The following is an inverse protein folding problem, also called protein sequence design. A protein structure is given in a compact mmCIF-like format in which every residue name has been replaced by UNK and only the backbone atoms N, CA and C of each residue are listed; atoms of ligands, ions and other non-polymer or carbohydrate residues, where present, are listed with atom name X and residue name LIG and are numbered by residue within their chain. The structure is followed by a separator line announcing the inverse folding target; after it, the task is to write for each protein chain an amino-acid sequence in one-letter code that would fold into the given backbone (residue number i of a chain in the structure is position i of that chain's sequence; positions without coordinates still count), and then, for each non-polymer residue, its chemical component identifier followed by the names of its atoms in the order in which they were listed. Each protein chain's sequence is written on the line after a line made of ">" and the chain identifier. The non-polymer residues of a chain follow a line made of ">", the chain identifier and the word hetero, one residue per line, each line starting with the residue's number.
data_IF_636217111683
#
_entry.id   IF_636217111683
#
_cell.length_a   1.000
_cell.length_b   1.000
_cell.length_c   1.000
_cell.angle_alpha   90.00
_cell.angle_beta   90.00
_cell.angle_gamma   90.00
#
_symmetry.space_group_name_H-M   'P 1'
#
loop_
_entity.id
_entity.type
_entity.pdbx_description
1 polymer ?
#
# COMPACT_ATOMS: atom_id res chain seq x y z
N UNK A 1 22.06 17.12 -15.11
CA UNK A 1 22.57 16.31 -13.90
C UNK A 1 22.36 15.14 -14.29
N UNK A 2 23.05 14.08 -13.60
CA UNK A 2 23.13 12.56 -14.04
C UNK A 2 22.73 11.94 -12.83
N UNK A 3 21.92 11.04 -12.91
CA UNK A 3 21.47 10.05 -11.85
C UNK A 3 21.36 8.75 -11.93
N UNK A 4 22.03 7.65 -11.02
CA UNK A 4 22.15 6.38 -11.70
C UNK A 4 20.46 6.11 -11.61
N UNK A 5 20.05 6.66 -10.67
CA UNK A 5 18.64 6.20 -10.24
C UNK A 5 17.58 7.09 -10.34
N UNK A 6 16.29 6.86 -11.40
CA UNK A 6 15.31 7.86 -11.11
C UNK A 6 13.68 7.21 -10.50
N UNK A 7 13.18 7.72 -9.23
CA UNK A 7 11.49 7.41 -8.73
C UNK A 7 10.85 8.15 -9.14
N UNK A 8 9.75 8.25 -9.66
CA UNK A 8 8.56 8.65 -10.14
C UNK A 8 7.80 9.23 -8.91
N UNK A 9 7.37 10.08 -8.21
CA UNK A 9 6.51 10.32 -7.26
C UNK A 9 7.04 9.67 -5.61
N UNK A 10 6.47 10.65 -4.83
CA UNK A 10 6.86 9.89 -3.39
C UNK A 10 5.89 9.36 -2.70
N UNK A 11 4.93 8.77 -2.94
CA UNK A 11 4.28 7.52 -2.24
C UNK A 11 5.05 6.88 -1.64
N UNK A 12 3.97 6.18 -1.09
CA UNK A 12 4.44 4.47 0.08
C UNK A 12 5.84 3.88 -0.56
N UNK A 13 5.36 3.54 -2.09
CA UNK A 13 6.22 2.20 -3.25
C UNK A 13 7.77 3.10 -3.72
N UNK A 14 7.42 4.55 -3.79
CA UNK A 14 8.90 5.44 -3.99
C UNK A 14 9.01 6.01 -2.91
N UNK A 15 8.89 6.29 -1.99
CA UNK A 15 9.62 6.16 -0.52
C UNK A 15 10.72 4.58 0.06
N UNK A 16 9.82 4.05 -0.01
CA UNK A 16 10.36 2.44 0.36
C UNK A 16 11.39 2.35 -0.43
N UNK A 17 10.90 2.47 -1.85
CA UNK A 17 12.09 2.05 -3.30
C UNK A 17 13.30 2.98 -3.11
N UNK A 18 13.09 4.27 -2.87
CA UNK A 18 14.33 5.54 -2.43
C UNK A 18 15.05 4.58 -1.33
N UNK A 19 14.62 4.37 -0.26
CA UNK A 19 15.24 3.64 1.30
C UNK A 19 15.91 2.54 0.98
N UNK A 20 15.35 1.45 0.01
CA UNK A 20 15.90 0.48 -0.29
C UNK A 20 17.20 0.59 -1.05
N UNK A 21 16.64 1.39 -2.25
CA UNK A 21 18.02 1.94 -3.01
C UNK A 21 19.68 2.83 -2.00
N UNK A 22 19.03 3.52 -1.46
CA UNK A 22 19.74 4.67 -0.29
C UNK A 22 20.73 3.38 0.22
N UNK A 23 20.10 1.52 1.00
CA UNK A 23 20.86 1.13 1.40
C UNK A 23 21.74 0.14 0.36
N UNK A 24 21.54 -0.37 -0.77
CA UNK A 24 22.11 -0.72 -1.66
C UNK A 24 22.91 -0.81 -2.54
N UNK A 25 22.99 1.20 -3.05
CA UNK A 25 23.67 1.72 -3.39
C UNK A 25 24.78 2.35 -3.40
N UNK A 26 25.89 2.15 -4.48
CA UNK A 26 27.30 2.89 -3.44
C UNK A 26 26.83 4.67 -2.78
N UNK A 27 27.62 5.01 -2.65
CA UNK A 27 27.81 6.21 -1.92
C UNK A 27 27.88 7.43 -3.47
N UNK A 28 28.65 6.65 -4.28
CA UNK A 28 28.53 7.63 -5.69
C UNK A 28 27.44 7.15 -6.61
N UNK A 29 26.74 6.18 -6.56
CA UNK A 29 25.33 6.31 -6.93
C UNK A 29 24.42 7.22 -6.69
N UNK A 30 24.33 8.10 -7.24
CA UNK A 30 23.40 9.40 -6.92
C UNK A 30 21.40 8.51 -7.54
N UNK A 31 20.74 8.78 -6.51
CA UNK A 31 19.37 8.62 -6.52
C UNK A 31 18.28 9.76 -6.80
N UNK A 32 17.55 9.61 -7.59
CA UNK A 32 16.73 11.16 -7.12
C UNK A 32 15.52 10.50 -7.41
N UNK A 33 14.43 11.02 -6.39
CA UNK A 33 13.05 11.22 -6.60
C UNK A 33 12.35 12.11 -7.01
N UNK A 34 11.59 12.39 -7.52
CA UNK A 34 10.77 13.38 -8.73
C UNK A 34 9.18 13.61 -8.12
N UNK A 35 9.05 14.17 -6.64
CA UNK A 35 7.04 14.13 -6.91
C UNK A 35 6.82 15.79 -6.95
N UNK A 36 5.58 15.10 -7.71
CA UNK A 36 4.94 16.11 -8.38
C UNK A 36 4.22 17.14 -7.39
N UNK A 37 4.04 17.04 -6.06
CA UNK A 37 3.57 17.72 -5.33
C UNK A 37 4.51 18.24 -4.34
N UNK A 38 4.10 19.50 -3.48
CA UNK A 38 4.86 19.53 -2.37
C UNK A 38 5.54 18.96 -1.41
N UNK A 39 4.49 18.26 -1.25
CA UNK A 39 5.08 17.10 -0.31
C UNK A 39 4.60 15.52 -0.59
N UNK A 40 5.09 14.84 0.17
CA UNK A 40 4.97 13.31 -0.07
C UNK A 40 3.63 12.96 0.06
N UNK A 41 3.44 11.67 -0.20
CA UNK A 41 1.72 10.51 0.75
C UNK A 41 0.69 11.68 0.08
N UNK A 42 0.32 12.70 -1.15
CA UNK A 42 -0.45 13.30 -0.73
C UNK A 42 -1.85 12.94 -1.73
N UNK A 43 -1.63 11.73 -2.32
CA UNK A 43 -2.22 11.07 -3.46
C UNK A 43 -2.77 9.62 -2.60
N UNK A 44 -2.96 8.33 -3.48
CA UNK A 44 -3.09 7.22 -2.94
C UNK A 44 -2.96 6.79 -1.85
N UNK A 45 -1.84 7.12 -1.76
CA UNK A 45 -1.37 6.47 -0.34
C UNK A 45 -1.80 6.99 0.89
N UNK A 46 -2.29 8.44 0.94
CA UNK A 46 -3.12 9.32 1.89
C UNK A 46 -4.48 9.12 1.92
N UNK A 47 -5.01 8.84 0.50
CA UNK A 47 -6.49 8.92 -0.23
C UNK A 47 -7.17 7.72 0.55
N UNK A 48 -6.18 7.00 0.16
CA UNK A 48 -7.31 5.42 0.56
C UNK A 48 -7.07 5.05 1.77
N UNK A 49 -7.66 3.88 2.08
CA UNK A 49 -8.30 3.75 3.44
C UNK A 49 -7.19 2.85 4.34
N UNK A 50 -5.52 3.17 3.72
CA UNK A 50 -4.65 2.71 4.48
C UNK A 50 -4.35 1.32 5.20
N UNK A 51 -5.15 0.10 4.37
CA UNK A 51 -5.01 -1.34 5.00
C UNK A 51 -3.99 -1.51 5.12
N UNK A 52 -4.03 -2.88 5.75
CA UNK A 52 -3.00 -3.90 5.97
C UNK A 52 -3.63 -4.87 5.09
N UNK A 53 -3.55 -5.15 4.24
CA UNK A 53 -4.88 -6.52 3.56
C UNK A 53 -3.84 -7.59 3.90
N UNK A 54 -4.72 -8.36 4.23
CA UNK A 54 -4.90 -10.17 4.62
C UNK A 54 -5.39 -11.03 3.19
N UNK A 55 -5.96 -9.82 2.40
CA UNK A 55 -6.84 -10.47 0.74
C UNK A 55 -7.85 -10.42 1.09
N UNK A 56 -8.89 -10.35 1.80
CA UNK A 56 -10.28 -10.27 1.89
C UNK A 56 -11.24 -9.82 0.68
N UNK A 57 -10.28 -8.62 0.15
CA UNK A 57 -10.68 -8.11 -0.84
C UNK A 57 -10.88 -9.39 -2.44
N UNK A 58 -10.36 -10.08 -2.33
CA UNK A 58 -10.08 -11.02 -3.34
C UNK A 58 -10.56 -12.33 -3.28
N UNK A 59 -11.80 -12.14 -2.82
CA UNK A 59 -12.37 -13.66 -2.79
C UNK A 59 -12.16 -14.87 -4.20
N UNK A 60 -12.37 -14.19 -5.31
CA UNK A 60 -12.15 -14.53 -6.56
C UNK A 60 -10.98 -14.81 -7.21
N UNK A 61 -9.83 -14.30 -6.48
CA UNK A 61 -8.52 -14.24 -6.52
C UNK A 61 -7.55 -15.08 -5.70
N UNK A 62 -7.49 -16.37 -5.65
CA UNK A 62 -7.10 -17.44 -5.08
C UNK A 62 -5.07 -16.91 -4.69
N UNK A 63 -5.15 -17.02 -5.79
CA UNK A 63 -3.41 -16.60 -5.73
C UNK A 63 -3.05 -15.04 -5.34
N UNK A 64 -4.03 -14.06 -5.29
CA UNK A 64 -3.90 -12.38 -5.34
C UNK A 64 -4.07 -12.57 -3.52
N UNK A 65 -4.83 -13.21 -3.00
CA UNK A 65 -5.26 -13.61 -1.70
C UNK A 65 -4.18 -13.98 -1.02
N UNK A 66 -3.49 -14.70 -1.25
CA UNK A 66 -2.54 -15.67 -0.70
C UNK A 66 -1.17 -14.72 -0.10
N UNK A 67 -0.58 -14.08 -1.81
CA UNK A 67 0.41 -12.98 -1.83
C UNK A 67 -0.11 -12.04 -0.96
N UNK A 68 -1.48 -11.21 -0.77
CA UNK A 68 -1.48 -10.05 0.26
C UNK A 68 -1.33 -10.67 2.06
N UNK A 69 -1.70 -11.66 2.08
CA UNK A 69 -1.55 -12.63 3.41
C UNK A 69 0.21 -12.55 3.56
N UNK A 70 0.85 -13.21 2.67
CA UNK A 70 2.08 -13.22 3.19
C UNK A 70 3.04 -11.78 3.16
N UNK A 71 2.70 -10.63 2.28
CA UNK A 71 2.86 -9.34 2.63
C UNK A 71 2.30 -8.75 3.77
N UNK A 72 1.42 -9.26 4.45
CA UNK A 72 1.01 -9.00 5.81
C UNK A 72 1.65 -8.94 6.80
N UNK A 73 2.21 -10.18 6.93
CA UNK A 73 3.16 -10.50 8.00
C UNK A 73 5.01 -9.68 8.03
N UNK A 74 4.58 -9.58 6.79
CA UNK A 74 6.15 -8.24 6.32
C UNK A 74 5.80 -7.14 6.79
N UNK A 75 4.91 -6.61 6.12
CA UNK A 75 4.62 -4.96 6.96
C UNK A 75 4.42 -4.87 8.28
N UNK A 76 4.02 -6.03 9.02
CA UNK A 76 3.80 -5.66 10.26
C UNK A 76 4.80 -6.53 11.25
N UNK A 77 6.09 -7.25 10.22
CA UNK A 77 7.08 -6.51 10.76
C UNK A 77 8.07 -5.64 10.93
N UNK A 78 7.87 -5.05 9.61
CA UNK A 78 8.77 -3.79 9.27
C UNK A 78 7.95 -2.34 10.14
N UNK A 79 6.65 -2.47 10.09
CA UNK A 79 6.03 -1.26 10.35
C UNK A 79 4.84 -1.51 11.23
N UNK A 80 5.05 -1.97 12.42
CA UNK A 80 3.62 -2.46 13.58
C UNK A 80 3.63 -1.14 14.16
N UNK A 81 4.73 -0.21 14.39
CA UNK A 81 4.59 0.54 14.93
C UNK A 81 3.89 2.20 14.67
N UNK A 82 3.24 1.65 13.61
CA UNK A 82 2.56 2.64 13.01
C UNK A 82 0.93 2.36 12.28
N UNK A 83 0.47 1.00 12.63
CA UNK A 83 -0.33 -0.23 12.53
C UNK A 83 -1.28 0.29 14.07
N UNK A 84 -2.74 0.42 13.06
CA UNK A 84 -3.33 0.26 14.81
C UNK A 84 -4.56 -0.88 14.49
N UNK A 85 -4.58 -1.60 15.12
CA UNK A 85 -4.97 -3.13 15.18
C UNK A 85 -5.80 -3.25 16.32
N UNK A 86 -6.31 -2.15 17.29
CA UNK A 86 -7.23 -2.52 18.51
C UNK A 86 -8.68 -2.05 17.93
N UNK A 87 -9.68 -2.43 16.52
CA UNK A 87 -10.95 -2.32 16.60
C UNK A 87 -11.27 -3.47 15.66
N UNK A 88 -12.88 -3.20 15.60
CA UNK A 88 -13.60 -4.73 14.77
C UNK A 88 -13.60 -4.79 13.17
N UNK A 89 -13.08 -5.15 12.83
CA UNK A 89 -12.82 -5.10 11.21
C UNK A 89 -13.95 -6.03 10.83
N UNK A 90 -15.21 -5.49 10.05
CA UNK A 90 -16.22 -6.72 9.57
C UNK A 90 -16.62 -6.44 8.19
N UNK A 91 -16.31 -7.17 7.61
CA UNK A 91 -16.77 -7.87 6.01
C UNK A 91 -18.24 -8.21 5.80
N UNK A 92 -18.84 -7.68 4.89
CA UNK A 92 -20.11 -8.08 4.51
C UNK A 92 -20.19 -8.65 3.64
N UNK A 93 -21.09 -9.12 2.94
CA UNK A 93 -21.85 -9.92 1.27
C UNK A 93 -22.93 -9.20 1.42
N UNK A 94 -23.17 -9.04 0.14
CA UNK A 94 -24.40 -7.70 -0.03
C UNK A 94 -25.49 -9.35 -0.35
N UNK A 95 -26.37 -9.20 0.34
CA UNK A 95 -27.86 -9.62 -0.08
C UNK A 95 -28.20 -10.00 -1.78
N UNK A 96 -28.16 -8.83 -2.40
CA UNK A 96 -28.62 -8.30 -3.64
C UNK A 96 -27.21 -8.25 -4.63
N UNK A 97 -26.91 -8.42 -6.07
CA UNK A 97 -25.99 -8.07 -6.80
C UNK A 97 -24.45 -8.33 -6.19
N UNK A 98 -24.39 -9.54 -5.46
CA UNK A 98 -22.77 -9.72 -4.73
C UNK A 98 -22.63 -10.68 -6.05
N UNK A 99 -21.38 -10.49 -6.00
CA UNK A 99 -20.07 -11.58 -7.29
C UNK A 99 -19.93 -12.59 -6.10
N UNK A 100 -20.11 -12.79 -5.13
CA UNK A 100 -19.49 -13.60 -3.79
C UNK A 100 -20.46 -13.22 -2.99
N UNK A 101 -21.20 -14.59 -2.52
CA UNK A 101 -22.17 -14.70 -1.49
C UNK A 101 -21.79 -15.10 -0.26
N UNK A 102 -22.21 -15.07 1.08
CA UNK A 102 -21.76 -15.58 2.36
C UNK A 102 -20.84 -16.95 2.52
N UNK A 103 -22.05 -17.82 1.65
CA UNK A 103 -21.29 -19.38 1.71
C UNK A 103 -19.73 -19.57 0.69
N UNK A 104 -19.58 -18.78 -0.41
CA UNK A 104 -18.20 -18.16 -1.18
C UNK A 104 -17.39 -18.02 -0.28
N UNK A 105 -17.65 -16.93 0.74
CA UNK A 105 -16.52 -15.90 1.46
C UNK A 105 -16.36 -16.59 2.16
N UNK A 106 -17.09 -17.65 3.36
CA UNK A 106 -16.55 -18.39 4.23
C UNK A 106 -15.73 -19.63 3.88
N UNK A 107 -15.90 -19.79 2.68
CA UNK A 107 -14.85 -21.32 1.57
C UNK A 107 -13.74 -20.74 1.35
N UNK A 108 -13.58 -19.36 0.72
CA UNK A 108 -12.82 -18.54 0.16
C UNK A 108 -11.58 -18.48 1.64
N UNK A 109 -12.19 -18.33 2.36
CA UNK A 109 -11.49 -17.50 3.63
C UNK A 109 -11.04 -18.99 4.51
N UNK A 110 -11.51 -20.36 4.57
CA UNK A 110 -10.96 -21.50 4.84
C UNK A 110 -9.94 -22.04 4.26
N UNK A 111 -10.24 -21.63 2.86
CA UNK A 111 -9.23 -22.16 2.28
C UNK A 111 -8.08 -21.59 1.57
N UNK A 112 -8.19 -20.30 2.10
CA UNK A 112 -6.53 -19.10 2.17
C UNK A 112 -5.78 -18.86 3.50
N UNK A 113 -6.98 -19.91 4.51
CA UNK A 113 -6.20 -19.91 6.47
C UNK A 113 -6.50 -18.63 6.85
N UNK A 114 -7.27 -17.78 6.22
CA UNK A 114 -7.35 -16.62 7.37
C UNK A 114 -8.62 -16.69 7.79
N UNK A 115 -8.73 -15.79 9.00
CA UNK A 115 -10.06 -15.28 9.79
C UNK A 115 -11.25 -15.24 9.67
N UNK A 116 -12.23 -15.61 9.81
CA UNK A 116 -13.90 -15.11 9.15
C UNK A 116 -14.28 -16.10 10.01
N UNK A 117 -15.02 -15.20 11.13
CA UNK A 117 -15.79 -15.78 12.32
C UNK A 117 -17.02 -15.16 11.87
N UNK A 118 -18.56 -15.89 12.00
CA UNK A 118 -19.60 -15.37 11.52
C UNK A 118 -20.34 -14.30 12.79
N UNK A 119 -20.82 -13.04 12.56
CA UNK A 119 -21.82 -12.15 13.22
C UNK A 119 -22.75 -11.82 12.74
N UNK A 120 -23.68 -11.43 13.97
CA UNK A 120 -24.61 -10.94 13.20
C UNK A 120 -24.82 -9.70 12.39
N UNK A 121 -25.41 -9.98 10.77
CA UNK A 121 -25.19 -8.49 10.42
C UNK A 121 -26.44 -7.60 10.42
N UNK A 122 -27.16 -7.67 11.63
CA UNK A 122 -28.28 -6.55 11.83
C UNK A 122 -27.54 -5.56 12.76
N UNK A 123 -26.60 -6.41 13.57
CA UNK A 123 -25.87 -5.03 14.42
C UNK A 123 -24.51 -3.88 13.50
N UNK A 124 -24.85 -4.17 12.48
CA UNK A 124 -23.70 -3.13 12.00
C UNK A 124 -24.36 -3.04 10.45
N UNK A 125 -25.58 -3.84 9.98
CA UNK A 125 -26.10 -2.98 8.69
C UNK A 125 -27.96 -3.07 8.97
N UNK A 126 -27.86 -2.55 8.02
CA UNK A 126 -29.42 -2.29 8.04
C UNK A 126 -30.13 -3.80 7.58
N UNK A 127 -31.15 -4.28 8.30
CA UNK A 127 -31.58 -5.71 8.25
C UNK A 127 -32.21 -6.03 6.76
N UNK A 128 -31.64 -7.14 6.31
CA UNK A 128 -32.15 -7.95 4.90
C UNK A 128 -31.20 -7.01 3.68
N UNK A 129 -29.57 -6.28 4.29
CA UNK A 129 -29.11 -5.97 2.95
C UNK A 129 -27.94 -6.80 3.12
N UNK A 130 -27.21 -7.78 3.69
CA UNK A 130 -26.17 -8.57 3.69
C UNK A 130 -26.82 -10.19 4.21
N UNK A 131 -26.53 -11.06 3.44
CA UNK A 131 -26.63 -12.24 3.42
C UNK A 131 -25.63 -12.73 4.37
N UNK A 132 -24.70 -12.35 4.59
CA UNK A 132 -23.73 -12.93 5.93
C UNK A 132 -22.91 -11.36 6.20
N UNK A 133 -22.71 -11.42 7.78
CA UNK A 133 -21.14 -10.35 7.96
C UNK A 133 -20.24 -11.59 8.59
N UNK A 134 -18.73 -10.81 8.64
CA UNK A 134 -17.52 -11.79 9.22
C UNK A 134 -16.86 -10.62 9.68
N UNK A 135 -16.45 -11.34 10.79
CA UNK A 135 -14.97 -10.58 11.74
C UNK A 135 -14.11 -11.10 11.40
N UNK A 136 -12.86 -10.19 11.08
CA UNK A 136 -11.86 -10.63 10.15
C UNK A 136 -10.89 -10.23 10.71
N UNK A 137 -9.64 -10.02 10.06
CA UNK A 137 -8.50 -9.84 10.31
C UNK A 137 -7.33 -9.03 9.45
N UNK A 138 -8.14 -7.38 9.40
CA UNK A 138 -7.28 -6.75 8.49
C UNK A 138 -6.70 -5.66 9.50
N UNK A 139 -5.99 -4.52 9.23
CA UNK A 139 -5.49 -3.27 10.05
C UNK A 139 -5.52 -2.26 9.52
N UNK A 140 -5.22 -1.07 9.87
CA UNK A 140 -4.95 0.31 8.98
C UNK A 140 -3.56 0.27 9.82
N UNK A 141 -3.26 1.48 8.70
CA UNK A 141 -1.43 2.34 9.54
C UNK A 141 -2.48 3.62 9.49
N UNK A 142 -1.03 4.50 10.45
CA UNK A 142 -1.21 5.67 10.20
C UNK A 142 0.00 6.19 9.16
N UNK A 143 -0.65 6.55 8.10
CA UNK A 143 0.22 7.10 6.93
C UNK A 143 1.16 8.22 7.05
N UNK A 144 1.02 9.47 8.16
CA UNK A 144 1.80 10.32 8.67
C UNK A 144 2.86 9.79 9.55
N UNK A 145 2.45 8.87 10.44
CA UNK A 145 3.38 8.51 10.91
C UNK A 145 4.65 7.30 10.24
N UNK A 146 4.17 6.88 9.17
CA UNK A 146 4.86 5.89 7.89
C UNK A 146 5.74 7.32 7.29
N UNK A 147 4.84 7.78 6.85
CA UNK A 147 5.48 9.16 6.23
C UNK A 147 7.11 9.56 6.98
N UNK A 148 6.45 10.23 7.98
CA UNK A 148 7.80 10.67 8.72
C UNK A 148 8.70 9.48 9.03
N UNK A 149 9.03 8.18 9.09
CA UNK A 149 9.55 7.34 9.48
C UNK A 149 10.52 7.36 8.33
N UNK A 150 9.73 6.64 7.02
CA UNK A 150 10.01 6.85 5.79
C UNK A 150 11.30 8.07 5.37
N UNK A 151 10.67 9.26 5.28
CA UNK A 151 11.53 10.15 5.29
C UNK A 151 13.31 10.18 6.58
N UNK A 152 12.74 9.92 7.41
CA UNK A 152 13.86 10.27 8.22
C UNK A 152 14.72 8.40 8.18
N UNK A 153 14.36 7.59 7.66
CA UNK A 153 15.29 6.94 7.22
C UNK A 153 16.34 7.30 5.52
N UNK A 154 15.44 8.35 4.84
CA UNK A 154 15.84 8.37 3.59
C UNK A 154 17.22 9.64 3.65
N UNK A 155 16.76 10.46 4.80
CA UNK A 155 17.90 11.43 5.38
C UNK A 155 18.80 11.15 5.71
N UNK A 156 19.26 9.61 6.12
CA UNK A 156 20.75 8.60 5.96
C UNK A 156 21.74 8.59 4.90
N UNK A 157 21.03 9.41 4.01
CA UNK A 157 21.26 8.15 2.52
C UNK A 157 21.85 10.12 1.89
N UNK A 158 23.41 10.35 1.76
CA UNK A 158 23.65 11.48 1.29
C UNK A 158 23.45 11.81 -0.22
N UNK A 159 23.15 9.90 -1.08
CA UNK A 159 23.15 10.14 -2.02
C UNK A 159 22.06 9.78 -2.85
N UNK A 160 20.75 9.88 -2.07
CA UNK A 160 19.21 10.17 -2.26
C UNK A 160 18.58 11.38 -2.25
N UNK A 161 18.53 12.23 -3.32
CA UNK A 161 17.73 13.21 -3.20
C UNK A 161 15.79 12.86 -3.39
N UNK A 162 15.14 14.14 -2.91
CA UNK A 162 13.97 14.16 -3.10
C UNK A 162 13.83 15.33 -3.70
N UNK A 163 13.28 15.77 -5.00
CA UNK A 163 12.59 17.16 -5.62
C UNK A 163 11.07 17.23 -5.80
N UNK A 164 10.63 18.34 -4.87
CA UNK A 164 9.23 18.48 -4.92
C UNK A 164 8.89 19.29 -5.78
N UNK A 165 7.41 19.29 -5.87
CA UNK A 165 7.25 20.52 -7.43
C UNK A 165 7.67 19.80 -8.72
N UNK A 166 8.02 18.71 -9.04
CA UNK A 166 8.82 18.09 -9.94
C UNK A 166 7.76 17.75 -10.80
N UNK A 167 7.06 18.55 -12.40
CA UNK A 167 6.31 18.03 -13.28
C UNK A 167 7.16 17.57 -14.45
N UNK A 168 6.98 16.57 -14.78
CA UNK A 168 8.23 15.72 -16.43
C UNK A 168 6.79 16.07 -17.43
N UNK A 169 7.49 16.34 -18.34
CA UNK A 169 6.76 16.98 -19.80
C UNK A 169 6.85 15.75 -20.68
N UNK A 170 8.09 15.49 -20.44
CA UNK A 170 8.50 14.11 -21.60
C UNK A 170 9.42 13.16 -21.28
N UNK A 171 9.45 11.81 -21.26
CA UNK A 171 10.33 10.62 -21.14
C UNK A 171 11.32 9.81 -22.41
N UNK A 172 12.22 10.45 -22.90
CA UNK A 172 12.61 9.92 -24.34
C UNK A 172 13.90 8.61 -23.71
N UNK A 173 13.75 7.68 -24.06
CA UNK A 173 14.52 6.34 -24.15
C UNK A 173 16.04 6.56 -25.25
N UNK A 174 17.29 6.63 -24.66
CA UNK A 174 18.23 6.55 -25.55
C UNK A 174 18.92 5.16 -25.26
N UNK A 175 19.87 5.09 -26.19
CA UNK A 175 20.47 3.18 -25.80
C UNK A 175 20.70 3.07 -24.85
N UNK A 176 21.37 3.93 -23.60
CA UNK A 176 21.89 3.42 -22.52
C UNK A 176 21.55 4.24 -21.15
N UNK A 177 19.91 5.48 -21.55
CA UNK A 177 19.98 6.31 -20.50
C UNK A 177 18.21 6.50 -20.76
N UNK A 178 17.61 7.21 -19.98
CA UNK A 178 16.34 7.55 -19.91
C UNK A 178 16.59 9.27 -19.65
N UNK A 179 16.12 10.08 -20.90
CA UNK A 179 15.97 11.53 -20.84
C UNK A 179 14.98 11.71 -20.05
N UNK A 180 14.82 12.81 -19.13
CA UNK A 180 13.76 13.30 -18.50
C UNK A 180 13.78 14.81 -19.25
N UNK A 181 12.63 15.35 -18.93
CA UNK A 181 12.25 17.22 -19.44
C UNK A 181 11.16 17.38 -18.85
N UNK A 182 11.68 18.42 -18.11
CA UNK A 182 10.81 18.81 -17.10
C UNK A 182 10.09 20.05 -17.68
N UNK A 183 8.72 19.92 -16.97
CA UNK A 183 7.61 21.09 -17.03
C UNK A 183 8.61 22.59 -16.61
N UNK A 184 8.76 23.69 -17.39
CA UNK A 184 9.24 25.22 -16.29
C UNK A 184 7.92 25.36 -16.05
#
# INVERSE_FOLDING_TARGET
>A
MRYSKIILGAGLYGLYSANALGKMCNKKERVLVLEHDPTPFRRATYINQARVHMGYHYPRSYSTAIKSAHSFNRFMEDYSFCVLTKFDQIYATSADFSWTNASQFRNFCKNTQIRCDDVNPDKYFNPGMCDGAFMTEEYTYDAGILKEYLLNQLSKFPNVEICYNASISEIIKQDTYFKLIMKN
#
